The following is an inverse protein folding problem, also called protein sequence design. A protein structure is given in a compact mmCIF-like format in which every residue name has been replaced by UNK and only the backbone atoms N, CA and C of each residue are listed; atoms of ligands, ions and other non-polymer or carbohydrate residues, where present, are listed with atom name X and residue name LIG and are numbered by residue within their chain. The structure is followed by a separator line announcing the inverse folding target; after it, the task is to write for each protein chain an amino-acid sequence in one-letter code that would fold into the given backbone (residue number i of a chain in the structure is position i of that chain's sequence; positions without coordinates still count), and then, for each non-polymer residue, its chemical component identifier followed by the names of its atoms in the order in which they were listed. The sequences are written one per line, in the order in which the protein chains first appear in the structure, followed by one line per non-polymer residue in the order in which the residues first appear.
data_IF_218546705819
#
_entry.id   IF_218546705819
#
_cell.length_a   1.000
_cell.length_b   1.000
_cell.length_c   1.000
_cell.angle_alpha   90.00
_cell.angle_beta   90.00
_cell.angle_gamma   90.00
#
_symmetry.space_group_name_H-M   'P 1'
#
loop_
_entity.id
_entity.type
_entity.pdbx_description
1 polymer ?
#
# COMPACT_ATOMS: atom_id res chain seq x y z
N UNK A 1 -42.78 -64.86 7.36
CA UNK A 1 -42.77 -63.46 8.03
C UNK A 1 -41.21 -63.20 8.29
N UNK A 2 -40.76 -64.31 9.06
CA UNK A 2 -39.23 -64.13 9.67
C UNK A 2 -38.11 -63.64 8.32
N UNK A 3 -38.15 -64.04 7.02
CA UNK A 3 -37.30 -64.23 6.61
C UNK A 3 -37.27 -63.16 5.96
N UNK A 4 -38.24 -62.24 5.72
CA UNK A 4 -38.47 -60.73 5.53
C UNK A 4 -38.06 -59.59 5.83
N UNK A 5 -38.53 -60.05 6.93
CA UNK A 5 -37.63 -59.15 8.43
C UNK A 5 -36.28 -59.17 8.50
N UNK A 6 -35.85 -60.13 8.48
CA UNK A 6 -33.92 -60.39 8.16
C UNK A 6 -33.49 -59.47 7.28
N UNK A 7 -34.26 -59.54 5.95
CA UNK A 7 -33.45 -59.15 4.52
C UNK A 7 -33.90 -57.19 4.92
N UNK A 8 -34.94 -56.75 5.26
CA UNK A 8 -35.24 -55.41 6.17
C UNK A 8 -34.02 -54.95 6.65
N UNK A 9 -33.69 -55.48 7.78
CA UNK A 9 -32.99 -55.38 8.74
C UNK A 9 -31.43 -55.57 8.03
N UNK A 10 -30.82 -56.18 7.59
CA UNK A 10 -29.59 -56.47 6.50
C UNK A 10 -29.78 -55.21 5.59
N UNK A 11 -30.61 -54.69 5.00
CA UNK A 11 -30.49 -53.46 4.06
C UNK A 11 -30.64 -52.43 4.47
N UNK A 12 -31.40 -52.20 5.86
CA UNK A 12 -31.16 -50.92 7.00
C UNK A 12 -29.55 -50.59 7.20
N UNK A 13 -29.16 -52.27 7.80
CA UNK A 13 -27.82 -51.84 8.56
C UNK A 13 -26.58 -51.70 7.62
N UNK A 14 -26.59 -52.52 5.88
CA UNK A 14 -26.31 -51.54 5.14
C UNK A 14 -25.64 -50.79 5.00
N UNK A 15 -27.08 -49.99 4.48
CA UNK A 15 -27.43 -48.28 4.44
C UNK A 15 -27.01 -47.46 5.59
N UNK A 16 -26.98 -48.06 6.73
CA UNK A 16 -26.17 -47.20 7.71
C UNK A 16 -24.94 -47.04 7.40
N UNK A 17 -24.37 -48.31 7.70
CA UNK A 17 -22.95 -48.62 7.35
C UNK A 17 -22.19 -47.76 5.76
N UNK A 18 -22.93 -47.74 4.79
CA UNK A 18 -22.90 -46.89 4.01
C UNK A 18 -22.92 -45.28 4.29
N UNK A 19 -24.01 -44.76 4.85
CA UNK A 19 -23.51 -43.49 5.47
C UNK A 19 -22.74 -42.77 6.53
N UNK A 20 -22.19 -43.92 7.27
CA UNK A 20 -20.88 -44.10 8.09
C UNK A 20 -19.75 -44.11 6.94
N UNK A 21 -20.05 -44.32 6.34
CA UNK A 21 -18.21 -44.75 5.31
C UNK A 21 -18.60 -43.25 4.63
N UNK A 22 -19.31 -43.13 4.11
CA UNK A 22 -19.58 -41.54 3.14
C UNK A 22 -19.10 -40.37 4.29
N UNK A 23 -19.69 -40.48 5.76
CA UNK A 23 -19.41 -39.46 6.01
C UNK A 23 -18.11 -39.63 6.84
N UNK A 24 -17.41 -40.34 7.10
CA UNK A 24 -15.88 -40.75 7.58
C UNK A 24 -15.41 -40.35 6.37
N UNK A 25 -15.59 -40.73 4.96
CA UNK A 25 -14.64 -39.96 3.81
C UNK A 25 -15.20 -38.28 3.56
N UNK A 26 -15.62 -38.00 3.85
CA UNK A 26 -16.08 -36.41 3.86
C UNK A 26 -15.50 -35.53 5.07
N UNK A 27 -14.59 -36.15 6.22
CA UNK A 27 -13.85 -35.93 7.01
C UNK A 27 -12.42 -36.18 6.34
N UNK A 28 -12.47 -37.17 6.29
CA UNK A 28 -11.20 -37.64 5.25
C UNK A 28 -10.62 -36.41 4.36
N UNK A 29 -11.39 -36.64 3.45
CA UNK A 29 -11.09 -35.16 2.61
C UNK A 29 -11.11 -33.79 2.98
N UNK A 30 -11.57 -33.27 4.11
CA UNK A 30 -11.80 -32.46 4.71
C UNK A 30 -10.41 -31.90 5.19
N UNK A 31 -9.93 -32.99 6.55
CA UNK A 31 -8.66 -33.14 6.80
C UNK A 31 -7.64 -33.28 6.09
N UNK A 32 -7.55 -34.31 4.81
CA UNK A 32 -6.81 -34.07 3.61
C UNK A 32 -6.63 -32.65 2.97
N UNK A 33 -7.54 -31.76 2.22
CA UNK A 33 -7.62 -30.79 2.24
C UNK A 33 -7.22 -29.80 3.09
N UNK A 34 -7.09 -29.96 4.50
CA UNK A 34 -6.58 -28.43 5.31
C UNK A 34 -4.95 -29.17 5.53
N UNK A 35 -4.61 -30.38 5.49
CA UNK A 35 -3.44 -30.52 5.86
C UNK A 35 -2.34 -30.20 4.24
N UNK A 36 -3.18 -30.25 3.50
CA UNK A 36 -1.85 -29.66 1.59
C UNK A 36 -2.26 -28.36 1.73
N UNK A 37 -3.54 -27.78 2.33
CA UNK A 37 -3.30 -25.98 2.04
C UNK A 37 -2.34 -25.71 3.25
N UNK A 38 -1.94 -26.37 4.38
CA UNK A 38 -0.87 -25.55 5.32
C UNK A 38 0.24 -26.32 4.69
N UNK A 39 0.51 -27.37 3.93
CA UNK A 39 1.54 -27.85 3.48
C UNK A 39 2.79 -27.16 2.40
N UNK A 40 1.36 -26.65 1.18
CA UNK A 40 1.56 -26.25 0.11
C UNK A 40 0.76 -25.10 -0.16
N UNK A 41 0.88 -24.32 0.88
CA UNK A 41 0.07 -22.82 1.01
C UNK A 41 -1.30 -22.62 -0.76
N UNK A 42 -1.65 -23.70 -0.60
CA UNK A 42 -2.59 -24.05 -1.74
C UNK A 42 -3.95 -23.24 -1.50
N UNK A 43 -3.84 -21.68 -1.13
CA UNK A 43 -5.08 -21.23 -0.84
C UNK A 43 -5.63 -20.92 -1.95
N UNK A 44 -6.83 -21.06 -2.30
CA UNK A 44 -7.86 -20.81 -3.44
C UNK A 44 -8.16 -19.14 -3.03
N UNK A 45 -7.53 -18.35 -3.30
CA UNK A 45 -8.27 -16.79 -3.25
C UNK A 45 -9.35 -16.41 -4.27
N UNK A 46 -11.11 -17.01 -3.42
CA UNK A 46 -12.16 -16.36 -3.74
C UNK A 46 -12.20 -14.69 -3.78
N UNK A 47 -10.96 -13.86 -2.72
CA UNK A 47 -11.49 -12.34 -2.37
C UNK A 47 -11.43 -11.98 -3.96
N UNK A 48 -12.42 -10.26 -4.06
CA UNK A 48 -12.42 -9.81 -4.92
C UNK A 48 -10.64 -9.05 -5.02
N UNK A 49 -9.62 -9.22 -6.20
CA UNK A 49 -8.89 -8.67 -6.77
C UNK A 49 -7.60 -9.48 -5.79
N UNK A 50 -7.53 -10.71 -5.60
CA UNK A 50 -6.69 -11.26 -4.83
C UNK A 50 -5.56 -10.64 -3.45
N UNK A 51 -6.76 -10.06 -2.77
CA UNK A 51 -6.00 -9.68 -1.32
C UNK A 51 -5.87 -10.15 -0.43
N UNK A 52 -5.74 -11.75 -0.59
CA UNK A 52 -5.10 -13.08 0.17
C UNK A 52 -4.15 -13.74 -0.51
N UNK A 53 -3.97 -13.32 -1.80
CA UNK A 53 -2.49 -13.34 -2.07
C UNK A 53 -1.29 -13.14 -2.59
N UNK A 54 0.25 -13.39 -2.23
CA UNK A 54 1.07 -12.42 -2.66
C UNK A 54 1.51 -12.25 -4.17
N UNK A 55 1.55 -10.86 -4.98
CA UNK A 55 1.99 -10.93 -6.34
C UNK A 55 3.66 -11.28 -6.43
N UNK A 56 3.82 -11.75 -7.43
CA UNK A 56 5.30 -11.31 -7.86
C UNK A 56 5.98 -10.59 -7.06
N UNK A 57 5.20 -9.43 -7.20
CA UNK A 57 6.19 -8.44 -7.47
C UNK A 57 6.48 -7.99 -5.97
N UNK A 58 5.74 -8.62 -4.95
CA UNK A 58 5.74 -8.14 -3.28
C UNK A 58 6.56 -9.57 -3.15
N UNK A 59 6.63 -10.43 -4.01
CA UNK A 59 7.60 -11.74 -3.22
C UNK A 59 9.25 -11.05 -3.43
N UNK A 60 9.34 -10.92 -4.82
CA UNK A 60 11.01 -10.53 -5.36
C UNK A 60 10.91 -8.78 -4.50
N UNK A 61 9.86 -8.58 -3.65
CA UNK A 61 10.63 -7.30 -3.19
C UNK A 61 10.94 -7.82 -1.97
N UNK A 62 10.32 -8.85 -1.21
CA UNK A 62 10.30 -9.32 0.19
C UNK A 62 11.89 -10.26 0.11
N UNK A 63 11.78 -10.89 -0.86
CA UNK A 63 13.15 -12.03 -0.96
C UNK A 63 14.32 -10.96 -1.03
N UNK A 64 14.32 -9.89 -1.63
CA UNK A 64 15.42 -9.01 -1.94
C UNK A 64 15.74 -7.96 -0.59
N UNK A 65 14.81 -7.81 0.20
CA UNK A 65 14.83 -6.56 1.59
C UNK A 65 16.17 -7.16 2.27
N UNK A 66 17.00 -6.07 2.31
CA UNK A 66 18.04 -6.28 3.68
C UNK A 66 18.06 -5.27 4.44
N UNK A 67 16.46 -4.76 4.75
CA UNK A 67 16.73 -3.76 5.90
C UNK A 67 15.92 -4.49 6.99
N UNK A 68 15.75 -3.45 7.88
CA UNK A 68 14.74 -4.29 8.85
C UNK A 68 13.67 -3.52 8.96
N UNK A 69 12.80 -3.91 8.51
CA UNK A 69 10.77 -3.22 8.61
C UNK A 69 10.63 -3.62 9.89
N UNK A 70 9.90 -2.60 11.03
CA UNK A 70 9.10 -3.37 12.25
C UNK A 70 7.71 -2.10 11.81
N UNK A 71 7.11 -3.16 11.51
CA UNK A 71 5.14 -2.39 11.37
C UNK A 71 4.25 -2.84 12.80
N UNK A 72 3.81 -1.82 12.96
CA UNK A 72 2.74 -1.56 13.94
C UNK A 72 1.02 -1.53 13.45
N UNK A 73 0.27 -3.03 13.74
CA UNK A 73 -0.95 -2.58 12.93
C UNK A 73 -1.77 -2.03 14.30
N UNK A 74 -1.98 -0.56 14.33
CA UNK A 74 -3.22 -0.29 15.38
C UNK A 74 -4.32 -0.26 15.18
N UNK A 75 -4.85 -0.78 16.16
CA UNK A 75 -6.39 -1.01 16.35
C UNK A 75 -7.09 -0.63 17.52
N UNK A 76 -8.33 -0.22 17.37
CA UNK A 76 -9.21 0.07 18.56
C UNK A 76 -10.08 -1.13 19.03
N UNK A 77 -10.48 -1.48 20.22
CA UNK A 77 -10.45 -2.45 20.02
C UNK A 77 -12.09 -3.28 19.65
N UNK A 78 -11.70 -4.13 19.14
CA UNK A 78 -12.88 -4.61 18.28
C UNK A 78 -13.18 -4.35 16.64
N UNK A 79 -12.07 -3.37 16.67
CA UNK A 79 -12.30 -3.09 15.24
C UNK A 79 -10.93 -3.77 14.39
N UNK A 80 -10.13 -4.77 14.92
CA UNK A 80 -9.29 -5.67 14.10
C UNK A 80 -9.76 -6.16 12.33
N UNK A 81 -8.64 -5.90 11.53
CA UNK A 81 -8.81 -5.97 10.52
C UNK A 81 -7.78 -7.72 10.53
N UNK A 82 -8.75 -8.65 9.88
CA UNK A 82 -8.17 -9.93 9.51
C UNK A 82 -7.41 -10.45 8.38
N UNK A 83 -7.86 -8.83 7.61
CA UNK A 83 -7.03 -9.53 5.92
C UNK A 83 -5.81 -9.34 6.29
N UNK A 84 -5.91 -7.64 6.83
CA UNK A 84 -4.39 -7.10 7.42
C UNK A 84 -3.83 -7.79 8.31
N UNK A 85 -3.91 -8.24 8.85
CA UNK A 85 -3.38 -9.34 10.10
C UNK A 85 -2.62 -10.40 9.30
N UNK A 86 -3.41 -11.25 8.08
CA UNK A 86 -3.31 -12.52 7.54
C UNK A 86 -2.27 -11.98 6.88
N UNK A 87 -2.16 -10.99 6.11
CA UNK A 87 -1.13 -10.33 4.73
C UNK A 87 -0.17 -10.22 5.64
N UNK A 88 0.50 -9.24 6.75
CA UNK A 88 1.15 -8.83 7.83
C UNK A 88 1.98 -10.52 8.53
N UNK A 89 1.17 -11.42 8.45
CA UNK A 89 1.82 -12.84 9.10
C UNK A 89 2.65 -13.64 7.96
N UNK A 90 1.89 -13.43 6.82
CA UNK A 90 2.69 -14.34 5.49
C UNK A 90 4.13 -13.13 5.53
N UNK A 91 4.28 -11.83 5.31
CA UNK A 91 5.12 -10.75 4.76
C UNK A 91 5.92 -11.42 5.96
N UNK A 92 5.64 -11.63 7.54
CA UNK A 92 7.11 -11.88 8.58
C UNK A 92 7.07 -13.29 8.05
N UNK A 93 6.34 -14.10 7.67
CA UNK A 93 6.97 -15.78 7.38
C UNK A 93 7.75 -15.43 6.10
N UNK A 94 7.48 -14.54 5.30
CA UNK A 94 8.76 -14.94 4.02
C UNK A 94 9.64 -14.36 3.81
N UNK A 95 10.05 -13.19 5.02
CA UNK A 95 11.56 -12.52 5.29
C UNK A 95 11.94 -12.28 6.61
N UNK A 96 12.97 -12.63 7.36
CA UNK A 96 13.18 -12.54 9.04
C UNK A 96 13.20 -11.06 8.78
N UNK A 97 13.15 -9.85 7.85
CA UNK A 97 13.84 -8.37 7.76
C UNK A 97 12.39 -7.86 8.64
N UNK A 98 10.96 -8.60 8.08
CA UNK A 98 9.87 -7.86 8.66
C UNK A 98 9.43 -8.46 9.89
N UNK A 99 8.97 -7.85 11.25
CA UNK A 99 8.57 -7.58 12.16
C UNK A 99 7.39 -6.88 12.49
N UNK A 100 6.24 -7.54 12.81
CA UNK A 100 5.26 -6.57 13.03
C UNK A 100 4.62 -6.95 14.41
N UNK A 101 3.71 -6.01 15.57
CA UNK A 101 2.60 -6.10 16.43
C UNK A 101 1.23 -5.86 16.10
N UNK A 102 0.63 -5.84 16.87
CA UNK A 102 -0.63 -5.54 17.14
C UNK A 102 -0.38 -4.45 18.36
N UNK A 103 -0.53 -3.36 18.07
CA UNK A 103 -0.64 -2.21 19.07
C UNK A 103 -2.13 -1.56 19.33
N UNK A 104 -2.21 -0.96 20.43
CA UNK A 104 -3.24 0.30 20.47
C UNK A 104 -2.95 1.33 21.03
N UNK A 105 -3.73 2.95 20.71
CA UNK A 105 -2.92 4.06 21.20
C UNK A 105 -3.00 4.18 22.57
N UNK A 106 -3.90 3.83 23.10
CA UNK A 106 -4.76 3.78 24.36
C UNK A 106 -3.80 3.48 25.48
N UNK A 107 -2.90 2.41 24.99
CA UNK A 107 -2.26 1.74 25.64
C UNK A 107 -0.16 1.60 25.39
N UNK A 108 -0.38 2.44 24.43
CA UNK A 108 1.15 2.65 23.70
C UNK A 108 0.84 4.23 22.76
N UNK A 109 0.87 5.23 23.72
CA UNK A 109 0.97 6.83 23.08
C UNK A 109 1.98 7.29 22.73
N UNK A 110 3.40 6.50 22.80
CA UNK A 110 4.47 6.96 22.04
C UNK A 110 4.25 6.35 20.23
N UNK A 111 3.18 5.46 19.78
CA UNK A 111 3.31 5.66 18.66
C UNK A 111 2.84 6.76 17.81
N UNK A 112 1.93 8.48 18.46
CA UNK A 112 1.79 9.57 18.31
C UNK A 112 3.36 9.73 17.88
N UNK A 113 3.73 9.57 18.60
CA UNK A 113 5.64 10.10 18.17
C UNK A 113 5.99 9.81 17.03
N UNK A 114 6.00 8.49 17.14
CA UNK A 114 6.52 7.80 15.92
C UNK A 114 5.68 8.18 14.16
N UNK A 115 4.73 8.55 14.48
CA UNK A 115 4.09 9.04 13.46
C UNK A 115 3.81 10.28 13.25
N UNK A 116 4.30 11.16 14.14
CA UNK A 116 4.42 12.86 13.84
C UNK A 116 5.53 12.95 13.12
N UNK A 117 6.64 11.85 12.72
CA UNK A 117 7.94 12.24 12.08
C UNK A 117 7.43 11.70 10.75
N UNK A 118 6.50 11.75 9.95
CA UNK A 118 5.58 11.61 9.13
C UNK A 118 4.97 13.10 8.99
N UNK A 119 4.82 13.85 9.36
CA UNK A 119 3.90 15.13 9.07
C UNK A 119 2.47 14.90 9.38
N UNK A 120 1.54 14.26 9.59
CA UNK A 120 0.33 13.88 9.65
C UNK A 120 -0.27 13.67 10.85
N UNK A 121 0.27 13.66 12.16
CA UNK A 121 -0.67 13.39 13.52
C UNK A 121 -2.08 13.63 13.02
N UNK A 122 -2.88 13.18 12.21
CA UNK A 122 -4.81 13.27 11.79
C UNK A 122 -4.11 11.61 11.76
N UNK A 123 -3.40 11.12 11.07
CA UNK A 123 -3.16 9.98 10.33
C UNK A 123 -3.67 8.95 11.42
N UNK A 124 -2.93 8.84 12.40
CA UNK A 124 -2.77 8.15 13.38
C UNK A 124 -3.95 8.27 15.12
N UNK A 125 -5.07 8.94 14.54
CA UNK A 125 -6.15 9.17 15.46
C UNK A 125 -7.33 7.91 15.15
N UNK A 126 -7.12 7.07 14.22
CA UNK A 126 -7.71 6.33 13.53
C UNK A 126 -7.02 4.68 13.11
N UNK A 127 -8.01 3.55 13.30
CA UNK A 127 -6.74 2.35 12.78
C UNK A 127 -6.20 2.85 12.02
N UNK A 128 -4.92 2.46 11.86
CA UNK A 128 -3.53 2.30 10.72
C UNK A 128 -2.67 1.33 10.58
N UNK A 129 -1.88 1.37 9.92
CA UNK A 129 -0.60 0.74 9.62
C UNK A 129 0.61 1.63 9.87
N UNK A 130 1.61 1.58 10.96
CA UNK A 130 2.78 2.16 11.10
C UNK A 130 3.52 1.47 10.52
N UNK A 131 4.48 1.85 9.67
CA UNK A 131 5.83 1.13 8.95
C UNK A 131 7.06 2.28 9.13
N UNK A 132 7.75 1.20 9.54
CA UNK A 132 8.93 2.35 10.00
C UNK A 132 10.43 1.55 9.77
N UNK A 133 11.44 1.89 8.83
CA UNK A 133 12.59 1.45 9.11
C UNK A 133 13.73 2.28 10.09
N UNK A 134 14.63 1.59 10.74
CA UNK A 134 15.21 2.49 11.67
C UNK A 134 16.48 2.71 10.78
N UNK A 135 17.05 2.21 10.19
CA UNK A 135 18.60 2.63 9.64
C UNK A 135 18.48 4.12 8.58
N UNK A 136 16.88 3.96 7.82
CA UNK A 136 16.58 5.05 7.13
C UNK A 136 15.80 6.23 8.00
N UNK A 137 15.35 5.80 9.29
CA UNK A 137 14.60 6.82 10.17
C UNK A 137 13.32 7.54 9.73
N UNK A 138 12.76 6.30 8.17
CA UNK A 138 12.07 6.73 7.60
C UNK A 138 10.74 6.41 8.19
N UNK A 139 9.42 6.98 8.18
CA UNK A 139 8.21 6.27 8.40
C UNK A 139 7.32 6.46 7.87
N UNK A 140 6.27 5.30 7.32
CA UNK A 140 4.91 5.92 6.61
C UNK A 140 3.63 4.85 7.50
N UNK A 141 2.92 6.38 7.78
CA UNK A 141 1.69 5.45 8.27
C UNK A 141 0.35 5.07 7.02
N UNK A 142 -0.17 4.20 7.13
CA UNK A 142 -1.06 3.69 5.89
C UNK A 142 -2.37 3.59 7.11
N UNK A 143 -3.70 4.32 6.61
CA UNK A 143 -5.02 4.61 7.08
C UNK A 143 -5.90 3.68 5.99
N UNK A 144 -7.24 3.56 6.11
CA UNK A 144 -8.05 3.16 5.28
C UNK A 144 -7.97 3.07 3.96
N UNK A 145 -8.17 4.34 3.98
CA UNK A 145 -8.43 5.52 2.69
C UNK A 145 -7.37 5.07 1.81
N UNK A 146 -5.67 4.44 2.08
CA UNK A 146 -4.67 4.44 1.29
C UNK A 146 -4.75 2.83 0.89
N UNK A 147 -5.36 2.02 1.32
CA UNK A 147 -6.06 0.74 0.81
C UNK A 147 -7.37 0.84 0.04
N UNK A 148 -7.98 1.75 -0.33
CA UNK A 148 -8.85 1.70 -1.38
C UNK A 148 -8.75 1.89 -2.57
N UNK A 149 -9.59 1.41 -3.84
CA UNK A 149 -9.08 1.55 -5.45
C UNK A 149 -10.24 2.35 -5.46
N UNK A 150 -10.02 3.43 -5.95
CA UNK A 150 -11.29 4.15 -6.99
C UNK A 150 -10.78 4.37 -8.44
N UNK A 151 -11.96 3.97 -9.25
CA UNK A 151 -12.32 4.62 -10.36
C UNK A 151 -13.46 5.58 -10.43
N UNK A 152 -12.97 6.54 -11.62
CA UNK A 152 -14.09 7.62 -11.99
C UNK A 152 -14.89 6.94 -13.37
N UNK A 153 -16.03 6.89 -12.59
CA UNK A 153 -17.49 6.96 -13.46
C UNK A 153 -17.52 8.16 -14.30
N UNK A 154 -17.30 8.22 -15.14
CA UNK A 154 -17.34 8.96 -16.69
C UNK A 154 -19.33 9.52 -16.46
N UNK A 155 -19.78 8.46 -16.47
CA UNK A 155 -21.13 8.58 -16.75
C UNK A 155 -21.82 8.80 -15.77
N UNK A 156 -21.54 8.44 -14.30
CA UNK A 156 -21.96 9.27 -13.19
C UNK A 156 -21.86 10.52 -12.46
N UNK A 157 -20.26 10.95 -13.23
CA UNK A 157 -19.54 12.33 -12.78
C UNK A 157 -18.84 11.89 -11.13
N UNK A 158 -18.51 10.38 -10.76
CA UNK A 158 -18.11 10.19 -9.00
C UNK A 158 -17.13 8.67 -9.34
N UNK A 159 -16.34 8.85 -8.02
CA UNK A 159 -15.71 8.00 -7.77
C UNK A 159 -16.40 6.95 -7.20
N UNK A 160 -16.18 5.56 -7.82
CA UNK A 160 -16.70 4.39 -7.09
C UNK A 160 -15.32 3.99 -6.70
N UNK A 161 -15.50 3.01 -5.93
CA UNK A 161 -14.69 2.09 -4.87
C UNK A 161 -14.64 0.52 -6.06
N UNK A 162 -13.53 0.15 -6.49
CA UNK A 162 -13.57 -0.58 -7.30
C UNK A 162 -12.79 -2.00 -6.52
N UNK A 163 -11.84 -1.64 -5.42
CA UNK A 163 -11.68 -3.40 -4.84
C UNK A 163 -10.63 -2.62 -3.40
N UNK A 164 -9.77 -3.63 -2.65
CA UNK A 164 -9.06 -2.94 -1.99
C UNK A 164 -7.47 -3.91 -2.17
N UNK A 165 -6.60 -2.66 -2.30
CA UNK A 165 -5.29 -2.54 -2.45
C UNK A 165 -3.84 -2.97 -1.23
N UNK A 166 -4.51 -3.53 -0.46
CA UNK A 166 -3.28 -4.04 0.84
C UNK A 166 -2.18 -3.80 0.33
N UNK A 167 -1.77 -4.99 -0.10
CA UNK A 167 -0.65 -5.77 -0.80
C UNK A 167 0.04 -4.35 -1.42
N UNK A 168 -0.02 -3.84 -2.74
CA UNK A 168 0.65 -2.50 -3.19
C UNK A 168 1.00 -1.49 -2.43
N UNK A 169 -0.74 -0.86 -1.58
CA UNK A 169 0.15 0.50 -0.20
C UNK A 169 1.04 -0.10 1.27
N UNK A 170 1.24 -1.31 1.15
CA UNK A 170 2.12 -1.86 1.85
C UNK A 170 3.55 -2.17 1.22
N UNK A 171 3.89 -2.43 0.21
CA UNK A 171 4.76 -2.78 -0.48
C UNK A 171 5.82 -1.30 -0.97
N UNK A 172 4.83 -0.84 -1.38
CA UNK A 172 5.04 1.03 -1.50
C UNK A 172 5.14 1.99 -0.55
N UNK A 173 4.99 1.47 0.84
CA UNK A 173 5.90 1.91 1.97
C UNK A 173 6.72 1.33 2.58
N UNK A 174 7.40 -0.04 2.23
CA UNK A 174 8.05 -0.44 2.21
C UNK A 174 9.21 -0.32 1.81
N UNK A 175 8.99 -0.38 0.46
CA UNK A 175 9.83 0.47 -0.79
C UNK A 175 10.20 1.85 -0.37
N UNK A 176 9.67 2.86 0.27
CA UNK A 176 10.06 4.31 0.80
C UNK A 176 10.23 4.29 1.49
N UNK A 177 10.31 3.35 3.00
CA UNK A 177 11.12 3.31 4.10
C UNK A 177 12.17 2.51 4.35
N UNK A 178 12.64 1.63 3.33
CA UNK A 178 13.85 1.26 2.99
C UNK A 178 14.61 1.57 2.09
N UNK A 179 14.46 2.73 0.69
CA UNK A 179 14.99 3.09 0.14
C UNK A 179 16.34 4.14 0.49
N UNK A 180 17.34 3.64 0.06
CA UNK A 180 18.85 4.77 0.03
C UNK A 180 18.47 5.78 0.29
N UNK A 181 17.99 6.84 -1.21
CA UNK A 181 17.41 8.13 -1.73
C UNK A 181 15.62 7.84 -2.55
N UNK A 182 14.91 8.86 -2.10
CA UNK A 182 13.84 9.09 -2.98
C UNK A 182 14.28 9.62 -4.20
N UNK A 183 13.32 9.05 -6.05
CA UNK A 183 13.53 10.05 -6.47
C UNK A 183 13.01 11.44 -6.33
N UNK A 184 13.87 12.10 -6.80
CA UNK A 184 13.45 14.23 -6.59
C UNK A 184 12.47 14.80 -7.16
N UNK A 185 11.61 15.26 -6.78
CA UNK A 185 11.16 16.33 -8.18
C UNK A 185 10.97 18.17 -7.65
N UNK A 186 11.02 18.82 -8.69
CA UNK A 186 11.29 20.05 -8.07
C UNK A 186 9.94 20.71 -8.70
N UNK A 187 8.96 22.41 -7.85
CA UNK A 187 8.48 22.83 -8.38
C UNK A 187 8.33 24.21 -8.48
N UNK A 188 8.22 24.70 -9.58
CA UNK A 188 9.02 25.93 -9.83
C UNK A 188 7.72 27.06 -9.11
N UNK A 189 8.12 27.96 -8.42
CA UNK A 189 7.41 28.76 -7.49
C UNK A 189 7.48 30.38 -7.54
N UNK A 190 7.01 31.46 -8.04
CA UNK A 190 7.41 32.88 -7.99
C UNK A 190 6.88 33.44 -8.73
N UNK A 191 6.10 32.77 -10.10
CA UNK A 191 5.80 33.57 -11.27
C UNK A 191 4.24 33.24 -11.62
N UNK A 192 3.45 32.84 -10.24
CA UNK A 192 2.01 33.10 -10.32
C UNK A 192 1.96 31.38 -10.78
N UNK A 193 2.56 30.38 -10.77
CA UNK A 193 2.13 28.91 -11.32
C UNK A 193 0.54 28.82 -10.46
N UNK A 194 0.41 27.75 -11.01
CA UNK A 194 -0.60 26.64 -9.81
C UNK A 194 -0.19 26.87 -8.32
N UNK A 195 -1.10 27.20 -7.41
CA UNK A 195 -1.03 27.03 -6.21
C UNK A 195 -1.43 25.77 -5.83
N UNK A 196 -0.97 25.70 -4.36
CA UNK A 196 -0.70 24.36 -3.81
C UNK A 196 -2.23 23.80 -3.97
N UNK A 197 -3.68 24.64 -3.77
CA UNK A 197 -4.51 24.15 -3.41
C UNK A 197 -5.13 23.22 -4.96
N UNK A 198 -4.52 23.81 -6.39
CA UNK A 198 -4.56 23.63 -7.34
C UNK A 198 -3.95 21.95 -7.73
N UNK A 199 -2.64 22.27 -6.91
CA UNK A 199 -1.37 20.97 -7.65
C UNK A 199 -1.92 19.68 -6.09
N UNK A 200 -2.34 19.65 -5.19
CA UNK A 200 -2.64 18.88 -4.09
C UNK A 200 -2.70 17.82 -4.77
N UNK A 201 -4.13 17.40 -5.31
CA UNK A 201 -4.39 16.03 -6.20
C UNK A 201 -2.98 15.17 -6.65
N UNK A 202 -1.96 16.13 -7.43
CA UNK A 202 -0.96 15.57 -8.03
C UNK A 202 0.28 15.40 -7.17
N UNK A 203 0.31 16.60 -6.23
CA UNK A 203 1.61 16.19 -5.31
C UNK A 203 1.11 15.08 -4.25
N UNK A 204 -0.15 14.58 -4.18
CA UNK A 204 -0.53 13.33 -3.25
C UNK A 204 -0.02 12.50 -4.10
N UNK A 205 -0.34 11.88 -5.13
CA UNK A 205 -0.22 10.96 -5.86
C UNK A 205 1.28 10.88 -6.26
N UNK A 206 2.17 12.10 -6.65
CA UNK A 206 3.72 12.04 -6.38
C UNK A 206 4.09 11.54 -5.02
N UNK A 207 3.67 12.14 -3.94
CA UNK A 207 4.51 11.72 -2.78
C UNK A 207 3.91 10.60 -1.91
N UNK A 208 2.97 9.90 -2.28
CA UNK A 208 2.38 8.36 -2.22
C UNK A 208 3.04 7.23 -3.64
N UNK A 209 3.40 7.90 -4.52
CA UNK A 209 4.22 7.31 -5.52
C UNK A 209 5.81 7.58 -4.94
N UNK A 210 6.46 8.20 -3.72
CA UNK A 210 7.30 7.93 -3.22
C UNK A 210 8.37 8.77 -3.79
N UNK A 211 8.01 10.26 -4.41
CA UNK A 211 8.94 11.11 -4.86
C UNK A 211 8.77 11.97 -3.09
N UNK A 212 9.91 12.77 -3.98
CA UNK A 212 10.16 13.64 -2.84
C UNK A 212 10.09 15.03 -3.49
N UNK A 213 9.17 15.63 -3.00
CA UNK A 213 8.86 16.85 -3.36
C UNK A 213 9.71 18.31 -2.93
N UNK A 214 9.89 19.34 -3.79
CA UNK A 214 10.55 20.40 -3.34
C UNK A 214 10.03 21.77 -3.87
N UNK A 215 9.72 22.97 -3.57
CA UNK A 215 9.19 23.95 -4.06
C UNK A 215 10.47 24.87 -4.25
N UNK A 216 10.74 25.30 -5.65
CA UNK A 216 11.94 26.19 -6.02
C UNK A 216 11.46 27.38 -6.10
N UNK A 217 12.04 28.41 -5.50
CA UNK A 217 12.23 29.97 -6.30
C UNK A 217 13.40 30.00 -6.39
N UNK A 218 13.56 30.56 -7.68
CA UNK A 218 14.92 30.96 -8.50
C UNK A 218 16.07 31.83 -7.84
N UNK A 219 14.81 33.31 -7.48
CA UNK A 219 15.46 34.56 -7.24
C UNK A 219 16.16 34.15 -5.63
N UNK A 220 15.37 32.94 -4.61
CA UNK A 220 15.83 33.09 -3.41
C UNK A 220 16.42 31.72 -2.95
N UNK A 221 16.11 30.82 -4.13
CA UNK A 221 16.63 29.32 -3.56
C UNK A 221 18.28 29.13 -4.47
N UNK A 222 17.77 30.08 -5.86
CA UNK A 222 19.03 29.92 -6.62
C UNK A 222 18.27 28.67 -7.86
N UNK A 223 19.55 27.99 -8.51
CA UNK A 223 19.21 27.25 -9.73
C UNK A 223 19.04 26.31 -8.94
N UNK A 224 18.26 25.47 -9.51
CA UNK A 224 17.38 23.98 -9.82
C UNK A 224 18.34 22.74 -9.78
N UNK A 225 17.89 21.73 -8.98
CA UNK A 225 19.05 20.47 -8.53
C UNK A 225 19.23 20.13 -10.00
N UNK A 226 20.24 19.97 -10.83
CA UNK A 226 20.01 19.32 -12.21
C UNK A 226 19.68 17.65 -12.33
N UNK A 227 20.04 17.07 -10.70
CA UNK A 227 19.66 15.53 -10.35
C UNK A 227 17.86 15.21 -9.92
N UNK A 228 17.10 16.45 -10.32
CA UNK A 228 15.74 16.36 -9.79
C UNK A 228 15.37 17.15 -11.21
N UNK A 229 13.90 16.45 -11.78
CA UNK A 229 13.17 16.90 -12.71
C UNK A 229 12.73 18.11 -11.97
N UNK A 230 11.89 19.13 -13.10
CA UNK A 230 11.85 21.08 -12.66
C UNK A 230 10.04 20.79 -13.57
N UNK A 231 9.08 20.92 -12.73
CA UNK A 231 8.06 21.18 -13.26
C UNK A 231 7.49 22.80 -13.26
N UNK A 232 7.28 23.39 -14.20
CA UNK A 232 6.75 24.76 -14.09
C UNK A 232 5.14 24.39 -14.81
N UNK A 233 4.12 25.08 -13.68
CA UNK A 233 3.17 24.37 -13.85
C UNK A 233 2.19 25.97 -14.44
N UNK A 234 2.19 26.11 -15.56
CA UNK A 234 1.04 27.48 -15.65
C UNK A 234 1.48 28.71 -15.42
N UNK A 235 2.89 29.02 -15.65
CA UNK A 235 3.20 30.52 -14.85
C UNK A 235 1.99 31.41 -15.46
N UNK A 236 1.97 32.81 -14.98
CA UNK A 236 1.29 33.87 -15.35
C UNK A 236 2.14 35.03 -15.35
N UNK A 237 3.75 35.19 -15.05
CA UNK A 237 4.51 35.92 -15.02
C UNK A 237 5.77 35.91 -15.73
N UNK A 238 6.63 36.53 -16.15
CA UNK A 238 7.66 36.22 -17.31
C UNK A 238 8.39 36.23 -16.37
N UNK A 239 9.22 34.96 -16.42
CA UNK A 239 10.91 35.13 -16.41
C UNK A 239 11.83 35.98 -16.38
N UNK A 240 12.80 36.74 -15.80
CA UNK A 240 13.92 37.28 -15.78
C UNK A 240 14.57 37.35 -16.83
N UNK A 241 15.81 37.75 -17.15
CA UNK A 241 16.92 37.31 -18.08
C UNK A 241 17.86 36.54 -17.14
N UNK A 242 17.84 36.56 -15.70
CA UNK A 242 18.68 35.90 -15.18
C UNK A 242 18.34 34.67 -14.59
N UNK A 243 16.77 34.61 -14.45
CA UNK A 243 16.38 33.45 -13.96
C UNK A 243 16.05 32.28 -15.58
N UNK A 244 16.04 33.12 -16.62
CA UNK A 244 16.02 32.47 -17.76
C UNK A 244 17.21 31.40 -17.99
N UNK A 245 18.52 32.31 -17.77
CA UNK A 245 19.98 31.95 -18.00
C UNK A 245 19.66 30.58 -16.86
N UNK A 246 19.55 30.58 -15.57
CA UNK A 246 19.53 29.78 -14.20
C UNK A 246 18.70 28.25 -15.12
N UNK A 247 17.98 28.47 -15.73
CA UNK A 247 17.36 27.09 -16.51
C UNK A 247 17.83 26.47 -17.19
N UNK A 248 18.62 27.66 -18.30
CA UNK A 248 19.14 27.19 -19.24
C UNK A 248 20.51 26.51 -18.99
N UNK A 249 20.74 26.87 -18.21
CA UNK A 249 22.12 25.99 -17.44
C UNK A 249 21.81 24.69 -16.73
N UNK A 250 20.36 24.71 -16.25
CA UNK A 250 19.98 23.69 -15.53
C UNK A 250 19.57 22.64 -16.45
N UNK A 251 19.41 22.95 -17.52
CA UNK A 251 19.19 21.93 -19.17
C UNK A 251 20.23 21.68 -19.65
N UNK A 252 21.47 22.53 -19.48
CA UNK A 252 22.69 22.09 -20.24
C UNK A 252 23.59 21.14 -19.38
N UNK A 253 23.03 21.15 -18.07
CA UNK A 253 23.70 20.52 -17.36
C UNK A 253 23.04 19.23 -17.19
N UNK A 254 22.20 18.81 -17.63
CA UNK A 254 21.12 17.51 -18.01
C UNK A 254 19.77 17.56 -17.14
N UNK A 255 19.39 18.48 -16.58
CA UNK A 255 17.72 18.49 -15.96
C UNK A 255 17.10 18.64 -16.74
N UNK A 256 16.16 17.90 -16.59
CA UNK A 256 14.60 17.28 -17.03
C UNK A 256 13.69 18.63 -16.78
N UNK A 257 13.18 19.56 -18.08
CA UNK A 257 11.78 20.58 -17.46
C UNK A 257 10.57 20.32 -17.98
N UNK A 258 9.38 20.05 -17.47
CA UNK A 258 8.18 20.09 -18.06
C UNK A 258 7.57 20.95 -17.34
N UNK A 259 7.40 21.59 -18.60
CA UNK A 259 6.37 22.69 -18.58
C UNK A 259 4.59 23.10 -18.89
N UNK A 260 4.11 23.37 -18.18
CA UNK A 260 2.46 23.65 -18.97
C UNK A 260 2.08 24.78 -18.80
N UNK A 261 1.06 24.92 -19.85
CA UNK A 261 0.39 26.38 -20.05
C UNK A 261 -0.70 26.27 -20.33
N UNK A 262 -1.36 27.75 -19.63
CA UNK A 262 -2.57 28.01 -19.84
C UNK A 262 -3.05 28.75 -21.08
N UNK A 263 -4.00 28.27 -21.92
CA UNK A 263 -4.35 28.80 -23.60
C UNK A 263 -5.81 30.19 -22.78
N UNK A 264 -5.47 31.32 -22.21
CA UNK A 264 -6.55 32.19 -21.97
C UNK A 264 -6.77 32.81 -22.96
N UNK A 265 -7.72 32.67 -23.97
CA UNK A 265 -8.39 33.97 -24.77
C UNK A 265 -8.44 34.85 -24.71
#
# INVERSE_FOLDING_TARGET
MKKKLHRKLRQGALNTALCLLCAAACVLTVVAADYLESKYDWQLDYSFNNITTQGEATENLLDSLTRDVRMYAVFSDGSEDSQLIALLNRYQARTPHITWSQENLTRNPLLLQLASSYGDDSAVNSDCLIIRCEETGRTRVLTAEDYIERTYDAEQGMYRITGWQYEKSISEAILYVTADSLPRMQLLSGHGELDEASTTVMEDYLTSANYDLSRVNLLTDGAPDPDAPLMILSPTKDLSETELQMLTDYVQAGGDLFITVSYTD
#
